data_IF_409051529634
#
_entry.id   IF_409051529634
#
_cell.length_a   1.000
_cell.length_b   1.000
_cell.length_c   1.000
_cell.angle_alpha   90.00
_cell.angle_beta   90.00
_cell.angle_gamma   90.00
#
_symmetry.space_group_name_H-M   'P 1'
#
loop_
_entity.id
_entity.type
_entity.pdbx_description
1 polymer ?
#
# COMPACT_ATOMS: atom_id res chain seq x y z
N UNK A 1 19.25 -15.30 -0.07
CA UNK A 1 20.21 -14.68 -0.11
C UNK A 1 21.07 -15.04 1.20
N UNK A 2 22.27 -15.76 1.42
CA UNK A 2 23.30 -15.82 2.62
C UNK A 2 24.19 -14.61 2.73
N UNK A 3 23.94 -14.11 4.11
CA UNK A 3 24.96 -13.19 5.08
C UNK A 3 25.71 -12.81 4.37
N UNK A 4 26.71 -13.48 3.87
CA UNK A 4 28.19 -13.52 2.79
C UNK A 4 27.76 -12.78 1.79
N UNK A 5 26.95 -13.53 0.95
CA UNK A 5 26.49 -13.01 -0.36
C UNK A 5 26.48 -11.45 -0.17
N UNK A 6 25.56 -11.40 0.48
CA UNK A 6 25.15 -9.84 0.88
C UNK A 6 26.15 -8.69 1.25
N UNK A 7 26.99 -9.44 2.11
CA UNK A 7 28.07 -8.20 2.28
C UNK A 7 29.21 -8.33 1.40
N UNK A 8 29.25 -9.40 0.29
CA UNK A 8 30.62 -9.21 -0.63
C UNK A 8 29.56 -8.10 -1.68
N UNK A 9 28.25 -8.21 -2.07
CA UNK A 9 27.77 -7.30 -2.49
C UNK A 9 27.77 -6.03 -2.27
N UNK A 10 27.67 -5.37 -0.91
CA UNK A 10 27.42 -4.15 -0.80
C UNK A 10 28.87 -4.06 -0.51
N UNK A 11 30.18 -4.84 -0.32
CA UNK A 11 31.37 -4.32 -0.62
C UNK A 11 31.94 -4.01 -2.00
N UNK A 12 31.45 -4.69 -2.94
CA UNK A 12 31.65 -4.39 -4.03
C UNK A 12 31.27 -3.13 -5.07
N UNK A 13 30.02 -3.05 -3.95
CA UNK A 13 28.93 -1.47 -4.44
C UNK A 13 29.78 -0.31 -3.92
N UNK A 14 30.39 -0.40 -2.91
CA UNK A 14 31.32 0.58 -1.74
C UNK A 14 32.80 0.93 -2.89
N UNK A 15 33.15 0.11 -3.58
CA UNK A 15 34.78 -0.62 -3.79
C UNK A 15 35.65 -1.07 -2.30
N UNK A 16 34.83 -1.75 -1.64
CA UNK A 16 35.39 -1.76 -0.62
C UNK A 16 36.12 -3.72 -0.87
N UNK A 17 37.21 -3.93 -0.40
CA UNK A 17 38.27 -5.23 0.18
C UNK A 17 38.09 -6.17 1.01
N UNK A 18 38.35 -7.07 1.82
CA UNK A 18 38.43 -7.44 2.95
C UNK A 18 38.81 -6.74 4.20
N UNK A 19 40.17 -6.09 3.76
CA UNK A 19 40.93 -5.24 4.61
C UNK A 19 40.67 -3.75 4.64
N UNK A 20 40.08 -3.08 3.63
CA UNK A 20 39.63 -1.43 3.83
C UNK A 20 37.93 -1.93 4.55
N UNK A 21 37.74 -2.91 4.17
CA UNK A 21 36.05 -2.96 5.36
C UNK A 21 36.20 -2.88 6.61
N UNK A 22 37.68 -3.93 7.07
CA UNK A 22 37.58 -4.45 8.51
C UNK A 22 38.44 -3.04 9.18
N UNK A 23 38.83 -2.58 8.27
CA UNK A 23 39.57 -1.30 9.08
C UNK A 23 38.28 -0.12 8.72
N UNK A 24 37.85 0.22 8.30
CA UNK A 24 36.80 0.99 7.82
C UNK A 24 35.81 1.04 9.31
N UNK A 25 35.35 -0.56 9.98
CA UNK A 25 34.28 -1.01 10.52
C UNK A 25 35.33 -1.07 12.01
N UNK A 26 36.65 -0.71 12.07
CA UNK A 26 37.45 -0.85 13.34
C UNK A 26 37.78 -2.11 13.91
N UNK A 27 37.45 -3.33 12.87
CA UNK A 27 37.48 -4.70 13.20
C UNK A 27 38.82 -5.54 12.60
N UNK A 28 39.21 -6.64 13.05
CA UNK A 28 40.27 -6.98 12.56
C UNK A 28 39.34 -8.40 11.19
N UNK A 29 40.41 -8.39 10.30
CA UNK A 29 40.27 -8.93 8.60
C UNK A 29 39.81 -10.63 9.13
N UNK A 30 40.68 -11.10 10.26
CA UNK A 30 39.65 -12.55 10.73
C UNK A 30 38.65 -12.46 11.23
N UNK A 31 38.10 -11.09 11.89
CA UNK A 31 36.84 -11.00 12.71
C UNK A 31 35.44 -10.83 11.74
N UNK A 32 36.28 -10.23 10.35
CA UNK A 32 35.16 -9.70 9.43
C UNK A 32 35.12 -11.34 8.70
N UNK A 33 36.31 -12.48 8.09
CA UNK A 33 35.71 -13.46 7.74
C UNK A 33 34.81 -14.09 9.00
N UNK A 34 35.15 -14.14 10.45
CA UNK A 34 34.18 -14.89 11.10
C UNK A 34 32.83 -14.40 10.69
N UNK A 35 32.30 -13.23 10.59
CA UNK A 35 30.83 -12.26 10.29
C UNK A 35 30.39 -13.08 9.13
N UNK A 36 31.26 -13.04 7.84
CA UNK A 36 31.00 -13.31 6.57
C UNK A 36 30.52 -14.58 6.82
N UNK A 37 31.17 -15.50 7.55
CA UNK A 37 30.56 -17.09 7.54
C UNK A 37 29.68 -17.75 8.82
N UNK A 38 28.89 -16.46 9.16
CA UNK A 38 27.48 -16.18 10.27
C UNK A 38 28.59 -16.63 11.88
N UNK A 39 29.35 -16.07 12.13
CA UNK A 39 30.39 -16.71 13.59
C UNK A 39 30.42 -15.11 14.24
N UNK A 40 30.87 -15.17 15.12
CA UNK A 40 31.59 -14.48 15.74
C UNK A 40 30.11 -13.95 16.80
N UNK A 41 30.48 -12.00 16.68
CA UNK A 41 29.56 -11.52 18.05
C UNK A 41 28.70 -10.80 16.84
N UNK A 42 27.52 -10.38 17.63
CA UNK A 42 26.39 -9.18 16.90
C UNK A 42 27.28 -7.91 17.35
N UNK A 43 27.73 -7.68 18.35
CA UNK A 43 28.35 -6.54 17.89
C UNK A 43 29.74 -5.82 16.76
N UNK A 44 30.54 -7.00 16.34
CA UNK A 44 31.11 -7.08 15.33
C UNK A 44 30.74 -7.17 14.47
N UNK A 45 29.01 -7.86 14.10
CA UNK A 45 28.28 -7.57 12.53
C UNK A 45 27.64 -6.22 13.08
N UNK A 46 27.16 -5.45 13.50
CA UNK A 46 27.03 -3.88 14.54
C UNK A 46 27.53 -3.17 13.81
N UNK A 47 29.57 -2.80 13.52
CA UNK A 47 30.13 -2.30 13.84
C UNK A 47 30.01 -2.32 11.44
N UNK A 48 30.28 -3.34 11.32
CA UNK A 48 30.25 -3.47 9.47
C UNK A 48 29.35 -3.08 9.41
N UNK A 49 27.61 -2.43 9.55
CA UNK A 49 26.47 -1.92 9.52
C UNK A 49 26.28 -0.80 8.52
N UNK A 50 27.12 0.33 9.10
CA UNK A 50 27.42 1.53 8.64
C UNK A 50 27.91 1.62 7.52
N UNK A 51 29.30 1.71 7.68
CA UNK A 51 30.24 1.23 6.22
C UNK A 51 29.34 0.30 4.84
N UNK A 52 28.46 -0.50 5.06
CA UNK A 52 28.45 -1.17 4.30
C UNK A 52 26.52 -0.19 3.81
N UNK A 53 26.72 0.84 3.70
CA UNK A 53 25.07 1.17 3.94
C UNK A 53 23.84 0.24 3.98
N UNK A 54 23.83 -0.70 5.76
CA UNK A 54 23.22 -1.53 6.29
C UNK A 54 22.33 -0.97 7.19
N UNK A 55 21.49 -1.48 7.41
CA UNK A 55 20.38 -1.69 8.77
C UNK A 55 20.51 -3.01 9.22
N UNK A 56 19.72 -2.94 10.81
CA UNK A 56 18.69 -4.35 10.79
C UNK A 56 18.09 -4.58 10.01
N UNK A 57 17.37 -6.08 9.78
CA UNK A 57 16.37 -5.81 8.71
C UNK A 57 14.83 -5.62 9.43
N UNK A 58 14.58 -5.82 11.24
CA UNK A 58 13.20 -5.71 11.50
C UNK A 58 12.80 -4.40 12.20
N UNK A 59 14.33 -2.90 11.84
CA UNK A 59 13.72 -1.62 12.33
C UNK A 59 14.53 -0.71 11.35
N UNK A 60 13.73 0.39 11.31
CA UNK A 60 14.44 1.44 10.58
C UNK A 60 15.83 1.66 10.81
N UNK A 61 16.66 2.39 9.85
CA UNK A 61 18.36 2.27 9.93
C UNK A 61 18.07 3.68 11.00
N UNK A 62 17.80 4.43 11.73
CA UNK A 62 17.07 5.60 12.52
C UNK A 62 17.09 4.78 14.14
N UNK A 63 16.79 3.53 14.26
CA UNK A 63 16.19 2.79 15.24
C UNK A 63 17.55 2.59 16.70
N UNK A 64 17.31 3.35 17.92
CA UNK A 64 18.31 3.18 18.66
C UNK A 64 18.18 2.52 19.70
N UNK A 65 16.85 1.18 19.28
CA UNK A 65 16.77 0.15 20.44
C UNK A 65 16.40 -1.50 19.58
N UNK A 66 17.91 -1.57 18.72
CA UNK A 66 17.20 -2.85 17.61
C UNK A 66 16.89 -4.18 18.40
N UNK A 67 17.36 -4.45 19.56
CA UNK A 67 16.95 -5.43 20.32
C UNK A 67 15.38 -5.38 20.73
N UNK A 68 15.25 -3.97 21.54
CA UNK A 68 14.04 -4.09 21.94
C UNK A 68 12.84 -4.45 20.42
N UNK A 69 13.17 -3.92 19.35
CA UNK A 69 12.30 -3.80 18.37
C UNK A 69 12.60 -5.14 18.06
N UNK A 70 13.50 -5.73 17.94
CA UNK A 70 13.06 -7.49 17.93
C UNK A 70 12.22 -8.23 19.10
N UNK A 71 12.59 -8.24 19.89
CA UNK A 71 11.21 -8.34 21.00
C UNK A 71 9.84 -8.26 20.49
N UNK A 72 9.46 -7.09 20.13
CA UNK A 72 8.31 -6.44 19.38
C UNK A 72 7.74 -7.28 18.58
N UNK A 73 8.65 -7.76 17.58
CA UNK A 73 8.48 -8.87 16.19
C UNK A 73 7.89 -10.07 16.78
N UNK A 74 8.60 -10.82 17.64
CA UNK A 74 8.88 -11.78 18.14
C UNK A 74 7.62 -11.87 18.55
N UNK A 75 7.01 -11.09 19.54
CA UNK A 75 5.45 -10.75 20.42
C UNK A 75 4.68 -10.76 19.42
N UNK A 76 4.33 -9.88 18.42
CA UNK A 76 3.60 -10.26 16.98
C UNK A 76 3.44 -11.53 16.41
N UNK A 77 4.16 -11.92 16.68
CA UNK A 77 4.08 -13.45 16.23
C UNK A 77 3.79 -14.37 17.47
N UNK A 78 3.62 -14.28 18.45
CA UNK A 78 2.53 -14.66 19.29
C UNK A 78 4.14 -15.78 20.19
N UNK A 79 4.83 -15.57 19.61
CA UNK A 79 6.12 -16.20 20.39
C UNK A 79 6.59 -15.69 21.97
N UNK A 80 6.93 -16.14 22.74
CA UNK A 80 7.29 -16.48 24.31
C UNK A 80 9.04 -16.47 24.02
N UNK A 81 9.62 -15.79 25.16
CA UNK A 81 10.92 -15.94 24.98
C UNK A 81 11.37 -17.43 25.42
N UNK A 82 10.36 -18.24 26.48
CA UNK A 82 10.30 -19.33 26.65
C UNK A 82 10.90 -20.31 25.13
N UNK A 83 9.33 -20.47 24.53
CA UNK A 83 9.13 -20.96 23.42
C UNK A 83 10.54 -20.64 22.20
N UNK A 84 10.79 -19.67 22.07
CA UNK A 84 12.13 -19.59 21.10
C UNK A 84 13.30 -20.05 22.17
N UNK A 85 13.45 -20.07 23.03
CA UNK A 85 14.41 -20.70 23.75
C UNK A 85 14.37 -22.23 23.62
N UNK A 86 13.68 -22.82 23.73
CA UNK A 86 12.98 -24.16 23.37
C UNK A 86 12.97 -24.77 21.65
N UNK A 87 12.72 -23.67 21.00
CA UNK A 87 12.95 -24.16 19.49
C UNK A 87 14.37 -24.34 18.92
N UNK A 88 14.85 -23.02 19.45
CA UNK A 88 16.25 -22.65 19.26
C UNK A 88 17.48 -23.69 19.90
N UNK A 89 17.20 -24.37 21.33
CA UNK A 89 17.88 -24.69 21.61
C UNK A 89 18.82 -23.80 22.35
N UNK A 90 18.30 -22.68 22.86
CA UNK A 90 19.16 -21.43 23.61
C UNK A 90 19.10 -21.22 24.49
N UNK A 91 20.02 -20.45 25.49
CA UNK A 91 19.05 -20.66 26.84
C UNK A 91 18.30 -19.55 27.11
N UNK A 92 17.68 -19.00 27.89
CA UNK A 92 16.24 -18.21 28.01
C UNK A 92 17.81 -16.57 28.44
N UNK A 93 18.74 -16.60 29.12
CA UNK A 93 19.87 -15.49 29.05
C UNK A 93 19.97 -15.18 27.37
N UNK A 94 20.37 -16.00 26.96
CA UNK A 94 20.79 -15.55 25.53
C UNK A 94 19.78 -14.38 24.50
N UNK A 95 18.48 -15.58 24.80
CA UNK A 95 17.38 -14.58 24.04
C UNK A 95 17.50 -12.94 24.59
N UNK A 96 17.48 -12.92 26.14
CA UNK A 96 17.38 -11.70 26.92
C UNK A 96 18.87 -10.74 26.43
N UNK A 97 20.17 -11.21 26.52
CA UNK A 97 21.19 -10.75 25.72
C UNK A 97 21.24 -9.93 24.76
N UNK A 98 20.53 -10.81 23.68
CA UNK A 98 20.62 -10.28 22.33
C UNK A 98 18.96 -8.96 22.10
N UNK A 99 17.57 -9.22 23.02
CA UNK A 99 16.52 -8.47 23.29
C UNK A 99 16.97 -7.00 23.79
N UNK A 100 17.67 -6.69 24.70
CA UNK A 100 17.96 -6.21 25.89
C UNK A 100 19.55 -5.38 25.32
N UNK A 101 20.23 -6.33 24.89
CA UNK A 101 21.81 -5.68 24.68
C UNK A 101 22.20 -5.30 23.46
N UNK A 102 21.32 -6.25 22.54
CA UNK A 102 22.32 -6.90 21.20
C UNK A 102 23.68 -7.42 21.52
N UNK A 103 23.63 -8.30 22.02
CA UNK A 103 25.13 -8.90 22.46
C UNK A 103 25.26 -10.60 22.24
N UNK A 104 25.86 -11.13 22.43
CA UNK A 104 26.03 -12.44 22.23
C UNK A 104 26.39 -12.92 20.83
N UNK A 105 26.27 -14.62 20.45
CA UNK A 105 27.00 -14.52 19.10
C UNK A 105 26.27 -14.47 18.23
N UNK A 106 26.75 -14.21 16.68
CA UNK A 106 26.28 -14.03 15.60
C UNK A 106 25.33 -14.78 14.81
N UNK A 107 25.70 -16.44 15.47
CA UNK A 107 24.88 -17.53 14.88
C UNK A 107 23.73 -17.67 15.84
N UNK A 108 23.25 -17.67 17.22
CA UNK A 108 22.34 -17.42 17.46
C UNK A 108 21.62 -16.25 17.12
N UNK A 109 21.52 -14.99 17.00
CA UNK A 109 20.61 -13.91 16.04
C UNK A 109 20.66 -14.30 14.96
N UNK A 110 21.45 -14.89 13.69
CA UNK A 110 20.87 -16.09 13.00
C UNK A 110 19.42 -16.82 12.91
N UNK A 111 19.81 -17.75 14.07
CA UNK A 111 18.94 -18.47 14.37
C UNK A 111 17.59 -17.87 14.29
N UNK A 112 17.59 -17.18 15.60
CA UNK A 112 16.58 -16.07 15.88
C UNK A 112 15.87 -15.70 14.89
N UNK A 113 16.69 -14.83 13.87
CA UNK A 113 15.98 -14.25 12.89
C UNK A 113 15.08 -15.38 11.73
N UNK A 114 15.91 -16.46 11.23
CA UNK A 114 15.40 -17.63 10.79
C UNK A 114 14.12 -17.87 11.21
N UNK A 115 13.58 -18.04 12.23
CA UNK A 115 12.78 -18.50 13.16
C UNK A 115 12.10 -17.23 12.88
N UNK A 116 12.11 -16.01 13.06
CA UNK A 116 11.43 -15.17 13.06
C UNK A 116 10.70 -14.63 11.03
N UNK A 117 11.30 -15.35 10.14
CA UNK A 117 11.07 -15.42 9.07
C UNK A 117 12.07 -14.19 7.81
N UNK A 118 13.22 -14.03 8.88
CA UNK A 118 13.85 -13.33 8.57
C UNK A 118 15.98 -13.90 8.46
N UNK A 119 15.97 -14.52 7.50
CA UNK A 119 16.65 -15.17 6.82
C UNK A 119 18.48 -14.44 7.25
N UNK A 120 18.53 -13.29 6.81
CA UNK A 120 19.71 -12.37 6.86
C UNK A 120 19.42 -11.82 7.66
N UNK A 121 19.97 -10.41 9.14
CA UNK A 121 19.54 -10.13 10.05
C UNK A 121 19.82 -8.69 9.28
N UNK A 122 20.40 -8.71 8.47
CA UNK A 122 20.92 -6.74 7.83
C UNK A 122 19.96 -6.82 6.72
N UNK A 123 20.03 -5.58 6.02
CA UNK A 123 19.29 -5.19 4.75
C UNK A 123 20.24 -4.07 4.37
N UNK A 124 20.40 -3.76 3.19
CA UNK A 124 20.82 -2.16 2.33
C UNK A 124 19.69 -0.95 2.94
N UNK A 125 20.53 0.35 3.29
CA UNK A 125 19.58 1.44 3.25
C UNK A 125 19.46 1.55 1.61
N UNK A 126 18.16 1.37 1.53
CA UNK A 126 18.19 1.92 0.13
C UNK A 126 17.26 3.12 0.56
N UNK A 127 18.41 4.47 -0.38
CA UNK A 127 18.26 5.25 -0.51
C UNK A 127 16.79 6.31 -1.39
N UNK A 128 16.23 5.08 -1.41
CA UNK A 128 14.89 5.01 -2.47
C UNK A 128 13.77 4.36 -1.54
N UNK A 129 13.03 5.23 -0.65
CA UNK A 129 11.81 4.84 -0.03
C UNK A 129 10.90 4.79 -0.94
N UNK A 130 10.54 3.47 -1.24
CA UNK A 130 9.44 3.47 -2.13
C UNK A 130 8.05 4.04 -2.03
N UNK A 131 8.66 5.48 -2.60
CA UNK A 131 7.29 6.35 -2.73
C UNK A 131 5.90 5.45 -3.37
N UNK A 132 6.15 4.79 -3.89
CA UNK A 132 4.88 3.89 -5.11
C UNK A 132 4.65 2.55 -3.64
N UNK A 133 3.92 2.60 -2.87
CA UNK A 133 3.04 1.53 -2.12
C UNK A 133 3.64 0.22 -2.74
N UNK A 134 3.78 -0.80 -2.22
CA UNK A 134 3.78 -2.13 -2.90
C UNK A 134 1.92 -2.20 -3.59
N UNK A 135 1.88 -3.07 -4.87
CA UNK A 135 0.47 -3.80 -5.46
C UNK A 135 -0.19 -4.09 -4.54
N UNK A 136 -1.40 -3.66 -4.10
CA UNK A 136 -2.15 -4.22 -3.16
C UNK A 136 -2.48 -5.24 -3.86
N UNK A 137 -2.79 -6.82 -2.63
CA UNK A 137 -3.32 -8.05 -2.65
C UNK A 137 -4.75 -8.08 -2.97
N UNK A 138 -5.45 -8.99 -4.27
CA UNK A 138 -6.66 -8.59 -4.45
C UNK A 138 -7.78 -8.88 -3.12
N UNK A 139 -7.49 -9.52 -1.58
CA UNK A 139 -8.28 -9.19 -1.42
C UNK A 139 -8.69 -7.79 -0.42
N UNK A 140 -7.71 -6.91 -0.98
CA UNK A 140 -7.35 -5.13 -0.36
C UNK A 140 -8.35 -4.54 -1.37
N UNK A 141 -8.41 -5.02 -2.64
CA UNK A 141 -9.24 -4.46 -3.42
C UNK A 141 -10.89 -4.48 -3.02
N UNK A 142 -10.94 -4.86 -2.24
CA UNK A 142 -12.66 -4.82 -2.02
C UNK A 142 -13.28 -3.73 -0.51
N UNK A 143 -13.24 -2.71 -1.32
CA UNK A 143 -13.17 -1.23 -0.52
C UNK A 143 -14.52 -0.90 -1.05
N UNK A 144 -15.68 -1.28 -0.03
CA UNK A 144 -17.16 -1.33 0.17
C UNK A 144 -17.13 0.20 0.64
N UNK A 145 -18.18 0.72 -0.25
CA UNK A 145 -18.17 2.13 -0.40
C UNK A 145 -19.83 2.48 0.67
N UNK A 146 -19.49 3.34 1.54
CA UNK A 146 -20.39 3.75 2.58
C UNK A 146 -21.81 3.91 1.90
N UNK A 147 -22.93 3.89 2.24
CA UNK A 147 -24.08 4.12 1.66
C UNK A 147 -24.34 5.65 1.56
N UNK A 148 -24.20 6.20 2.64
CA UNK A 148 -24.08 7.67 2.77
C UNK A 148 -23.34 8.74 2.22
N UNK A 149 -22.03 8.09 2.05
CA UNK A 149 -20.96 8.53 0.63
C UNK A 149 -21.27 8.64 -0.69
N UNK A 150 -21.97 7.31 -1.07
CA UNK A 150 -22.15 7.21 -2.50
C UNK A 150 -23.95 7.48 -2.48
N UNK A 151 -24.38 7.92 -1.52
CA UNK A 151 -25.88 8.68 -1.90
C UNK A 151 -25.31 10.35 -2.58
N UNK A 152 -25.11 10.79 -1.72
CA UNK A 152 -23.95 12.12 -1.42
C UNK A 152 -23.30 12.60 -3.22
N UNK A 153 -22.66 11.62 -3.56
CA UNK A 153 -21.71 11.04 -4.48
C UNK A 153 -22.98 11.23 -5.92
N UNK A 154 -23.85 10.42 -5.41
CA UNK A 154 -25.34 10.18 -6.60
C UNK A 154 -25.77 11.82 -6.52
N UNK A 155 -26.21 12.17 -5.45
CA UNK A 155 -27.18 13.63 -5.05
C UNK A 155 -26.49 14.48 -6.11
N UNK A 156 -24.80 14.92 -5.81
CA UNK A 156 -23.93 15.87 -6.72
C UNK A 156 -24.06 15.90 -8.17
N UNK A 157 -24.08 14.32 -8.78
CA UNK A 157 -24.15 14.17 -10.10
C UNK A 157 -25.38 14.12 -10.50
N UNK A 158 -26.24 13.95 -10.04
CA UNK A 158 -27.82 13.64 -10.16
C UNK A 158 -28.84 14.58 -11.11
N UNK A 159 -28.18 15.94 -11.06
CA UNK A 159 -28.75 16.84 -12.25
C UNK A 159 -28.42 16.76 -13.89
N UNK A 160 -26.96 16.09 -13.79
CA UNK A 160 -26.82 15.66 -14.96
C UNK A 160 -26.91 14.55 -16.05
N UNK A 161 -27.61 13.47 -14.78
CA UNK A 161 -27.38 12.03 -15.10
C UNK A 161 -29.03 12.05 -15.90
N UNK A 162 -29.10 11.18 -17.02
CA UNK A 162 -30.39 10.39 -18.00
C UNK A 162 -29.85 9.21 -18.47
N UNK A 163 -31.14 8.49 -18.90
CA UNK A 163 -30.75 7.53 -19.45
C UNK A 163 -30.72 6.34 -19.00
N UNK A 164 -29.79 5.41 -19.24
CA UNK A 164 -28.92 4.07 -18.63
C UNK A 164 -27.85 4.51 -17.69
N UNK A 165 -27.82 4.46 -16.33
CA UNK A 165 -26.77 4.57 -15.33
C UNK A 165 -26.32 2.91 -15.00
N UNK A 166 -25.13 2.80 -15.18
CA UNK A 166 -24.41 1.50 -14.74
C UNK A 166 -23.69 1.49 -13.62
N UNK A 167 -23.76 0.69 -12.80
CA UNK A 167 -22.85 0.85 -11.49
C UNK A 167 -22.21 -1.01 -12.28
N UNK A 168 -20.93 -0.90 -12.83
CA UNK A 168 -20.26 -1.72 -13.23
C UNK A 168 -19.47 -2.60 -12.42
N UNK A 169 -19.52 -2.17 -11.14
CA UNK A 169 -19.14 -3.01 -10.01
C UNK A 169 -19.75 -3.05 -8.35
N UNK A 170 -20.89 -3.07 -8.80
CA UNK A 170 -22.19 -2.86 -7.56
C UNK A 170 -21.53 -3.19 -6.36
N UNK A 171 -21.05 -4.55 -6.11
CA UNK A 171 -20.56 -4.90 -4.19
C UNK A 171 -22.52 -5.15 -3.71
N UNK A 172 -22.33 -4.12 -3.07
CA UNK A 172 -23.18 -4.75 -2.18
C UNK A 172 -24.49 -3.77 -2.15
N UNK A 173 -24.52 -3.20 -3.70
CA UNK A 173 -25.28 -2.03 -3.85
C UNK A 173 -24.93 -0.30 -3.55
N UNK A 174 -24.07 -0.08 -2.93
CA UNK A 174 -24.36 1.18 -2.16
C UNK A 174 -24.74 2.27 -3.21
N UNK A 175 -23.73 2.14 -4.79
CA UNK A 175 -24.25 3.17 -6.01
C UNK A 175 -25.39 3.07 -6.53
N UNK A 176 -25.75 1.64 -7.08
CA UNK A 176 -27.04 1.16 -7.63
C UNK A 176 -28.24 1.45 -6.85
N UNK A 177 -28.37 1.63 -5.64
CA UNK A 177 -29.70 1.40 -4.23
C UNK A 177 -29.87 3.04 -4.55
N UNK A 178 -28.76 4.18 -4.70
CA UNK A 178 -28.72 5.98 -4.77
C UNK A 178 -28.62 6.24 -6.03
N UNK A 179 -28.56 5.30 -6.77
CA UNK A 179 -29.28 6.27 -8.59
C UNK A 179 -30.37 7.12 -8.49
N UNK A 180 -30.88 8.00 -8.80
CA UNK A 180 -31.79 8.98 -9.11
C UNK A 180 -32.78 8.31 -9.59
N UNK A 181 -34.00 8.11 -9.26
CA UNK A 181 -35.24 7.38 -9.34
C UNK A 181 -36.05 7.34 -10.74
N UNK A 182 -35.27 9.05 -11.78
CA UNK A 182 -35.86 9.31 -12.97
C UNK A 182 -34.83 8.47 -13.87
N UNK A 183 -33.60 7.90 -13.93
CA UNK A 183 -32.87 7.07 -14.41
C UNK A 183 -33.11 5.78 -14.64
N UNK A 184 -33.10 5.05 -15.67
CA UNK A 184 -32.93 3.51 -15.93
C UNK A 184 -31.52 3.09 -15.46
N UNK A 185 -31.54 1.92 -14.12
CA UNK A 185 -30.66 1.48 -13.79
C UNK A 185 -30.51 0.32 -14.04
N UNK A 186 -28.65 -0.31 -14.44
CA UNK A 186 -28.35 -1.32 -14.19
C UNK A 186 -26.83 -1.50 -13.80
N UNK A 187 -26.52 -2.87 -13.69
CA UNK A 187 -25.56 -2.89 -12.68
C UNK A 187 -24.42 -4.58 -12.93
N UNK A 188 -23.17 -4.56 -12.70
CA UNK A 188 -22.27 -5.29 -12.73
C UNK A 188 -21.49 -5.73 -11.65
N UNK A 189 -21.44 -7.14 -11.42
CA UNK A 189 -20.60 -7.82 -10.18
C UNK A 189 -20.54 -9.12 -10.57
N UNK A 190 -19.03 -9.27 -10.64
CA UNK A 190 -18.29 -10.90 -11.19
C UNK A 190 -18.55 -11.51 -10.10
N UNK A 191 -19.21 -11.45 -9.25
CA UNK A 191 -19.62 -12.71 -7.80
C UNK A 191 -21.04 -12.88 -7.98
N UNK A 192 -21.80 -12.41 -9.46
CA UNK A 192 -23.14 -12.56 -9.36
C UNK A 192 -23.26 -12.69 -10.33
N UNK A 193 -21.97 -13.44 -11.26
CA UNK A 193 -22.01 -13.75 -12.31
C UNK A 193 -21.82 -12.40 -13.82
N UNK A 194 -21.33 -10.99 -13.58
CA UNK A 194 -21.67 -10.51 -14.50
C UNK A 194 -20.66 -9.71 -14.33
N UNK A 195 -19.77 -9.79 -15.52
CA UNK A 195 -18.63 -9.07 -15.52
C UNK A 195 -18.22 -7.85 -16.89
N UNK A 196 -18.30 -6.50 -15.83
CA UNK A 196 -18.24 -5.54 -16.42
C UNK A 196 -17.28 -5.49 -18.20
N UNK A 197 -16.03 -6.05 -17.68
CA UNK A 197 -14.82 -6.10 -18.66
C UNK A 197 -15.55 -7.02 -19.98
N UNK A 198 -16.46 -7.40 -19.54
CA UNK A 198 -17.17 -8.36 -21.16
C UNK A 198 -17.74 -7.82 -21.38
N UNK A 199 -18.90 -6.83 -20.65
CA UNK A 199 -19.97 -6.44 -21.06
C UNK A 199 -19.90 -5.84 -22.39
N UNK A 200 -21.23 -5.90 -22.75
CA UNK A 200 -20.98 -5.63 -24.72
C UNK A 200 -22.55 -4.61 -24.74
N UNK A 201 -22.90 -3.99 -23.56
CA UNK A 201 -24.19 -2.95 -23.68
C UNK A 201 -23.33 -1.67 -23.76
N UNK A 202 -24.39 -0.85 -23.70
CA UNK A 202 -23.78 1.08 -23.85
C UNK A 202 -25.02 1.94 -22.81
N UNK A 203 -24.35 2.60 -21.55
CA UNK A 203 -24.57 3.08 -20.89
C UNK A 203 -24.61 4.72 -21.11
N UNK A 204 -25.54 5.50 -20.90
CA UNK A 204 -25.29 7.08 -20.94
C UNK A 204 -24.14 7.51 -19.33
N UNK A 205 -23.90 6.78 -18.72
CA UNK A 205 -23.36 7.42 -17.43
C UNK A 205 -23.13 5.84 -17.04
N UNK A 206 -21.72 6.02 -16.38
CA UNK A 206 -21.27 5.18 -15.46
C UNK A 206 -20.78 5.74 -13.98
N UNK A 207 -21.19 4.97 -13.14
CA UNK A 207 -21.07 5.62 -11.58
C UNK A 207 -20.88 4.19 -10.78
N UNK A 208 -19.30 4.30 -9.87
CA UNK A 208 -18.99 2.82 -9.13
C UNK A 208 -17.65 3.39 -8.18
N UNK A 209 -17.30 2.74 -7.34
CA UNK A 209 -16.35 2.79 -6.66
C UNK A 209 -15.11 1.14 -7.78
N UNK A 210 -14.47 1.53 -8.29
CA UNK A 210 -14.13 0.29 -9.69
C UNK A 210 -12.70 -0.77 -8.13
N UNK A 211 -12.60 -1.98 -8.56
CA UNK A 211 -11.34 -2.50 -8.05
C UNK A 211 -10.30 -1.59 -8.31
N UNK A 212 -9.61 -0.98 -7.62
CA UNK A 212 -8.41 0.57 -7.71
C UNK A 212 -7.26 -0.37 -8.39
N UNK A 213 -6.82 -1.69 -8.30
CA UNK A 213 -5.89 -2.98 -8.67
C UNK A 213 -5.89 -2.58 -10.36
N UNK A 214 -7.68 -2.82 -10.73
CA UNK A 214 -7.77 -3.01 -12.00
C UNK A 214 -8.20 -1.47 -12.59
N UNK A 215 -8.41 -0.64 -12.17
CA UNK A 215 -8.75 0.86 -12.64
C UNK A 215 -8.26 0.93 -13.52
N UNK A 216 -7.17 0.91 -14.31
CA UNK A 216 -6.76 0.95 -15.87
C UNK A 216 -7.85 0.62 -16.57
N UNK A 217 -7.92 -1.06 -16.73
CA UNK A 217 -8.49 -2.09 -17.44
C UNK A 217 -10.49 -1.06 -17.55
N UNK A 218 -10.96 -0.64 -16.30
CA UNK A 218 -12.05 -0.19 -16.10
C UNK A 218 -12.22 1.23 -17.20
N UNK A 219 -11.26 2.01 -16.81
CA UNK A 219 -11.52 3.17 -17.42
C UNK A 219 -11.52 2.95 -19.16
N UNK A 220 -10.61 2.11 -19.41
CA UNK A 220 -10.64 2.18 -21.07
C UNK A 220 -12.05 1.17 -21.59
N UNK A 221 -12.87 0.32 -20.41
CA UNK A 221 -13.90 -0.85 -20.69
C UNK A 221 -15.21 0.86 -20.47
N UNK A 222 -14.59 1.33 -19.74
CA UNK A 222 -15.81 2.68 -19.46
C UNK A 222 -15.86 3.72 -20.22
N UNK A 223 -15.20 3.85 -20.75
CA UNK A 223 -14.75 4.95 -22.22
C UNK A 223 -15.28 4.15 -23.72
N UNK A 224 -15.00 3.04 -23.33
CA UNK A 224 -15.70 2.13 -24.96
C UNK A 224 -17.49 1.84 -24.52
N UNK A 225 -17.70 1.95 -23.37
CA UNK A 225 -18.97 1.90 -23.02
C UNK A 225 -20.36 3.01 -22.63
N UNK A 226 -19.63 4.31 -22.23
CA UNK A 226 -20.36 4.80 -21.91
C UNK A 226 -19.30 6.34 -22.04
N UNK A 227 -20.29 7.66 -22.25
CA UNK A 227 -20.36 8.96 -22.42
C UNK A 227 -19.65 9.86 -21.39
N UNK A 228 -20.43 9.28 -20.04
CA UNK A 228 -20.01 10.14 -18.82
C UNK A 228 -19.62 9.04 -17.91
N UNK A 229 -18.65 9.25 -17.08
CA UNK A 229 -17.67 8.16 -16.17
C UNK A 229 -17.63 9.05 -14.62
N UNK A 230 -18.18 8.40 -13.92
CA UNK A 230 -17.86 8.65 -12.00
C UNK A 230 -16.82 7.82 -11.73
N UNK A 231 -15.35 7.47 -11.28
CA UNK A 231 -15.00 6.85 -10.84
C UNK A 231 -14.89 7.51 -9.31
N UNK A 232 -14.73 6.68 -8.17
CA UNK A 232 -14.49 6.82 -6.87
C UNK A 232 -12.93 5.86 -6.83
N UNK A 233 -12.08 6.81 -6.84
CA UNK A 233 -10.74 6.33 -6.97
C UNK A 233 -9.51 7.56 -5.74
N UNK A 234 -8.28 6.79 -5.66
CA UNK A 234 -7.08 7.89 -5.29
C UNK A 234 -7.18 8.81 -6.24
N UNK A 235 -6.74 10.06 -6.09
CA UNK A 235 -6.85 10.90 -7.10
C UNK A 235 -4.82 10.76 -7.57
N UNK A 236 -3.98 9.85 -7.39
CA UNK A 236 -2.94 9.98 -8.01
C UNK A 236 -3.11 8.43 -8.80
N UNK A 237 -3.96 7.80 -8.45
CA UNK A 237 -4.23 6.48 -9.02
C UNK A 237 -5.21 6.98 -10.96
N UNK A 238 -5.81 8.41 -10.70
CA UNK A 238 -6.58 8.47 -11.68
C UNK A 238 -5.75 9.40 -12.99
N UNK A 239 -4.61 10.12 -12.17
CA UNK A 239 -3.49 11.49 -12.76
C UNK A 239 -2.44 11.01 -12.80
N UNK A 240 -2.07 9.52 -13.33
CA UNK A 240 -0.70 9.22 -14.35
C UNK A 240 -0.68 9.69 -15.48
N UNK A 241 0.46 9.79 -15.94
CA UNK A 241 1.38 10.37 -17.22
C UNK A 241 0.10 9.54 -18.47
N UNK A 242 0.02 8.40 -18.16
CA UNK A 242 0.14 7.03 -19.01
C UNK A 242 -1.96 7.37 -18.89
N UNK A 243 -2.15 7.64 -17.65
CA UNK A 243 -3.93 7.64 -17.97
C UNK A 243 -4.46 8.93 -18.28
N UNK A 244 -3.99 9.54 -18.09
CA UNK A 244 -4.12 11.25 -19.02
C UNK A 244 -4.39 11.34 -20.21
N UNK A 245 -3.22 10.23 -20.68
CA UNK A 245 -2.88 10.34 -22.00
C UNK A 245 -4.23 9.51 -23.20
N UNK A 246 -4.37 8.19 -22.55
CA UNK A 246 -5.75 7.68 -23.13
C UNK A 246 -6.71 7.97 -22.73
N UNK A 247 -7.18 8.93 -21.35
CA UNK A 247 -8.12 9.27 -21.59
C UNK A 247 -8.71 10.37 -22.53
N UNK A 248 -7.39 11.66 -22.93
CA UNK A 248 -7.38 12.31 -23.99
C UNK A 248 -7.51 11.38 -25.36
N UNK A 249 -6.91 10.82 -25.65
CA UNK A 249 -6.59 9.99 -26.85
C UNK A 249 -7.94 9.36 -27.02
N UNK A 250 -8.78 8.93 -26.71
CA UNK A 250 -9.86 8.67 -26.39
C UNK A 250 -11.62 9.15 -26.41
N UNK A 251 -10.78 10.83 -26.67
CA UNK A 251 -11.55 11.77 -26.89
C UNK A 251 -12.53 12.20 -25.38
N UNK A 252 -11.88 12.47 -24.18
CA UNK A 252 -12.29 12.60 -23.36
C UNK A 252 -11.78 13.49 -22.22
N UNK A 253 -12.14 13.88 -21.63
CA UNK A 253 -11.67 14.89 -20.67
C UNK A 253 -11.92 14.58 -19.00
N UNK A 254 -11.06 14.86 -18.33
CA UNK A 254 -11.72 14.93 -16.99
C UNK A 254 -12.59 16.47 -16.43
N UNK A 255 -13.62 16.23 -16.08
CA UNK A 255 -14.47 17.57 -15.70
C UNK A 255 -14.54 18.26 -14.43
N UNK A 256 -14.46 17.20 -13.79
CA UNK A 256 -14.11 17.85 -12.12
C UNK A 256 -13.98 16.26 -11.19
N UNK A 257 -12.94 16.78 -10.33
CA UNK A 257 -12.46 15.65 -9.12
C UNK A 257 -13.01 16.35 -7.93
N UNK A 258 -14.49 15.74 -7.54
CA UNK A 258 -14.85 15.98 -6.27
C UNK A 258 -14.34 15.52 -5.20
N UNK A 259 -13.64 16.44 -4.43
CA UNK A 259 -13.19 15.71 -2.51
C UNK A 259 -14.16 15.28 -2.23
N UNK A 260 -13.52 14.25 -0.91
CA UNK A 260 -14.47 13.59 -0.18
C UNK A 260 -13.48 13.33 1.31
N UNK A 261 -13.92 13.66 2.35
CA UNK A 261 -13.30 13.04 3.67
C UNK A 261 -12.85 11.58 3.23
N UNK A 262 -12.19 10.79 3.53
CA UNK A 262 -12.05 9.35 3.33
C UNK A 262 -12.81 8.83 4.35
N UNK A 263 -13.32 7.77 4.21
CA UNK A 263 -13.76 6.87 5.00
C UNK A 263 -12.99 6.09 6.25
N UNK A 264 -13.14 6.47 7.69
CA UNK A 264 -12.25 5.66 8.49
C UNK A 264 -11.96 4.32 8.15
N UNK A 265 -12.85 3.36 7.96
CA UNK A 265 -12.57 2.22 7.14
C UNK A 265 -11.80 1.79 6.30
N UNK A 266 -11.51 2.48 5.19
CA UNK A 266 -10.92 2.66 4.08
C UNK A 266 -9.72 2.08 4.36
N UNK A 267 -8.71 1.87 3.65
CA UNK A 267 -7.29 2.23 3.68
C UNK A 267 -6.43 3.45 3.12
N UNK A 268 -6.04 3.74 5.07
CA UNK A 268 -5.59 4.81 5.19
C UNK A 268 -4.07 4.87 4.74
N UNK A 269 -3.90 5.95 2.96
CA UNK A 269 -2.47 6.03 2.21
C UNK A 269 -1.89 7.53 2.39
N UNK A 270 -2.74 8.59 2.75
CA UNK A 270 -2.61 9.70 2.95
C UNK A 270 -2.60 10.68 1.12
N UNK A 271 -3.49 9.66 0.86
CA UNK A 271 -3.56 9.93 -0.40
C UNK A 271 -5.02 10.67 -0.93
N UNK A 272 -5.46 12.16 -1.46
CA UNK A 272 -6.89 12.03 -1.59
C UNK A 272 -7.40 11.11 -2.08
N UNK A 273 -8.66 10.74 -1.82
CA UNK A 273 -9.77 9.93 -2.94
C UNK A 273 -10.66 11.08 -3.32
N UNK A 274 -11.14 11.00 -4.37
CA UNK A 274 -11.91 11.76 -5.63
C UNK A 274 -12.89 11.08 -5.89
N UNK A 275 -14.32 11.38 -6.09
CA UNK A 275 -15.32 11.02 -7.07
C UNK A 275 -14.83 12.04 -8.39
N UNK A 276 -14.09 11.16 -9.55
CA UNK A 276 -13.48 11.76 -11.08
C UNK A 276 -14.90 11.82 -12.16
N UNK A 277 -15.40 12.86 -12.40
CA UNK A 277 -16.34 13.00 -13.30
C UNK A 277 -15.13 13.43 -14.75
N UNK A 278 -14.94 11.72 -15.46
CA UNK A 278 -14.40 11.88 -16.61
C UNK A 278 -16.03 11.81 -17.77
N UNK A 279 -15.78 12.53 -19.03
CA UNK A 279 -16.74 13.41 -20.00
C UNK A 279 -15.93 13.08 -21.65
N UNK A 280 -16.92 12.27 -22.54
CA UNK A 280 -16.16 12.26 -24.02
C UNK A 280 -16.99 13.73 -24.05
N UNK A 281 -15.91 14.29 -25.19
CA UNK A 281 -15.78 15.59 -25.56
C UNK A 281 -15.59 17.09 -24.71
N UNK A 282 -15.14 16.51 -23.50
CA UNK A 282 -14.71 17.79 -22.53
C UNK A 282 -13.16 18.51 -22.80
N UNK A 283 -13.31 19.05 -23.94
CA UNK A 283 -11.63 20.20 -23.61
C UNK A 283 -11.79 21.25 -22.78
N UNK A 284 -12.53 21.59 -21.84
CA UNK A 284 -12.47 22.14 -20.81
C UNK A 284 -11.73 22.22 -19.82
N UNK A 285 -11.90 23.14 -18.78
CA UNK A 285 -10.85 22.91 -17.24
C UNK A 285 -11.25 22.24 -16.42
N UNK A 286 -10.73 21.73 -16.35
CA UNK A 286 -10.75 20.60 -14.86
C UNK A 286 -11.20 21.18 -13.67
N UNK A 287 -12.35 21.07 -12.89
CA UNK A 287 -12.09 21.57 -11.53
C UNK A 287 -12.12 21.17 -10.52
N UNK A 288 -11.86 21.32 -9.18
CA UNK A 288 -11.46 20.65 -8.01
C UNK A 288 -12.43 21.13 -6.96
N UNK A 289 -13.33 20.57 -6.59
CA UNK A 289 -14.75 20.49 -5.90
C UNK A 289 -14.52 19.74 -4.36
N UNK A 290 -15.36 20.07 -3.18
CA UNK A 290 -15.57 19.43 -2.35
C UNK A 290 -16.82 19.17 -2.44
N UNK A 291 -17.50 17.97 -1.52
CA UNK A 291 -18.63 17.64 -1.21
C UNK A 291 -18.73 18.11 0.07
N UNK A 292 -20.07 18.57 -0.31
CA UNK A 292 -20.65 19.33 0.62
C UNK A 292 -21.75 18.41 1.49
N UNK A 293 -21.29 18.00 2.29
CA UNK A 293 -22.51 17.19 3.60
C UNK A 293 -23.29 17.81 3.87
N UNK A 294 -24.33 18.05 3.99
CA UNK A 294 -25.79 19.11 4.35
C UNK A 294 -25.93 18.16 5.88
N UNK A 295 -25.14 18.88 7.02
CA UNK A 295 -26.00 18.93 8.14
C UNK A 295 -27.14 18.18 8.21
N UNK A 296 -27.94 17.19 8.90
CA UNK A 296 -29.17 17.51 8.96
C UNK A 296 -29.38 18.55 10.12
N UNK A 297 -30.38 19.48 9.31
CA UNK A 297 -30.75 20.53 10.01
C UNK A 297 -31.87 20.34 11.43
N UNK A 298 -30.63 20.24 12.48
CA UNK A 298 -31.65 20.47 13.83
C UNK A 298 -32.56 21.71 14.10
N UNK A 299 -33.45 21.92 13.35
CA UNK A 299 -34.11 23.23 13.80
C UNK A 299 -35.33 22.45 14.46
N UNK A 300 -35.51 22.31 15.67
CA UNK A 300 -36.57 22.13 16.77
C UNK A 300 -36.44 23.43 17.51
N UNK A 301 -37.08 24.36 17.37
CA UNK A 301 -36.86 25.28 18.28
C UNK A 301 -37.87 24.74 19.26
N UNK A 302 -37.75 24.81 20.38
CA UNK A 302 -38.80 24.86 21.55
C UNK A 302 -39.38 26.31 21.86
N UNK A 303 -40.21 26.16 22.11
CA UNK A 303 -41.44 27.65 21.79
C UNK A 303 -41.16 27.45 23.85
#
# INVERSE_FOLDING_TARGET
MPLEQLIEERMRHYGFNKSSLAARSGISRPTLRQIMSGKGTISSLGQVLSPLGCSWAWCPPTCTFPGAALAELRRCKRLTQAEVSGRLLLSRPVIIGIEKRMRGELASLLSYTRLLGMPVPIVPISSRRRLIPASNTPARDRVMTPPALARAICDHFAPHMHGLVLDPAKGEGAFYDHLPVHVARDWCEIRDGRDFLTWQGRADWIVTNPPWSRLAEFIVQAMRTADNIVFVAPLPNLTTKARLRSIKEAGFGIVELLQFETPREWPQSGFQLVAARIRRGHAGACQFTSLEISAPTSRLRAA
#
